data_IF_524777335316
#
_entry.id   IF_524777335316
#
_cell.length_a   1.000
_cell.length_b   1.000
_cell.length_c   1.000
_cell.angle_alpha   90.00
_cell.angle_beta   90.00
_cell.angle_gamma   90.00
#
_symmetry.space_group_name_H-M   'P 1'
#
loop_
_entity.id
_entity.type
_entity.pdbx_description
1 polymer ?
#
# COMPACT_ATOMS: atom_id res chain seq x y z
N UNK A 1 9.15 -0.60 25.33
CA UNK A 1 8.50 -0.89 24.37
C UNK A 1 6.60 -0.97 24.98
N UNK A 2 5.80 -0.67 24.37
CA UNK A 2 4.46 -0.56 24.66
C UNK A 2 3.93 -2.73 24.94
N UNK A 3 3.47 -2.44 26.07
CA UNK A 3 2.98 -3.71 26.50
C UNK A 3 2.09 -5.15 25.18
N UNK A 4 1.66 -4.07 24.12
CA UNK A 4 0.62 -4.95 23.86
C UNK A 4 1.70 -5.91 22.33
N UNK A 5 2.78 -5.51 22.13
CA UNK A 5 4.27 -6.09 21.44
C UNK A 5 4.28 -7.62 22.16
N UNK A 6 4.22 -7.85 23.48
CA UNK A 6 4.26 -9.36 24.30
C UNK A 6 3.74 -10.29 23.92
N UNK A 7 2.52 -10.04 23.51
CA UNK A 7 1.30 -10.83 23.52
C UNK A 7 1.41 -11.48 21.84
N UNK A 8 2.22 -11.08 20.82
CA UNK A 8 2.69 -11.87 19.83
C UNK A 8 3.99 -12.74 20.06
N UNK A 9 5.10 -11.95 21.59
CA UNK A 9 6.48 -12.81 21.47
C UNK A 9 5.15 -14.17 22.40
N UNK A 10 3.97 -14.43 22.97
CA UNK A 10 3.70 -15.09 23.33
C UNK A 10 3.25 -16.43 22.87
N UNK A 11 2.35 -15.90 21.63
CA UNK A 11 1.47 -16.10 21.06
C UNK A 11 1.83 -16.09 19.39
N UNK A 12 2.69 -16.76 18.91
CA UNK A 12 3.17 -16.51 17.00
C UNK A 12 1.90 -16.89 16.68
N UNK A 13 0.91 -17.77 16.74
CA UNK A 13 -0.11 -18.15 16.05
C UNK A 13 -1.04 -16.97 15.52
N UNK A 14 -1.13 -16.06 16.35
CA UNK A 14 -2.14 -14.42 15.75
C UNK A 14 -1.15 -13.73 14.68
N UNK A 15 0.01 -14.11 14.12
CA UNK A 15 0.25 -13.80 13.45
C UNK A 15 0.32 -14.22 12.01
N UNK A 16 -0.27 -13.30 11.14
CA UNK A 16 -0.73 -13.86 9.88
C UNK A 16 0.65 -13.48 8.56
N UNK A 17 0.96 -14.78 7.95
CA UNK A 17 2.00 -14.42 6.88
C UNK A 17 1.39 -13.89 5.47
N UNK A 18 1.65 -12.48 5.14
CA UNK A 18 1.40 -11.95 3.84
C UNK A 18 2.34 -12.35 2.52
N UNK A 19 1.83 -13.15 1.53
CA UNK A 19 2.78 -13.96 0.29
C UNK A 19 2.65 -13.40 -0.18
N UNK A 20 3.47 -12.60 -1.22
CA UNK A 20 3.19 -12.24 -2.70
C UNK A 20 4.53 -11.97 -3.36
N UNK A 21 4.53 -12.23 -4.94
CA UNK A 21 5.94 -12.49 -5.39
C UNK A 21 6.69 -11.02 -5.89
N UNK A 22 5.84 -9.78 -5.74
CA UNK A 22 6.25 -8.32 -5.22
C UNK A 22 6.01 -8.03 -4.20
N UNK A 23 5.86 -8.82 -3.00
CA UNK A 23 6.33 -8.49 -1.19
C UNK A 23 7.44 -8.66 -0.85
N UNK A 24 7.09 -8.65 0.31
CA UNK A 24 8.59 -9.08 1.11
C UNK A 24 8.98 -10.53 1.32
N UNK A 25 10.36 -10.83 0.91
CA UNK A 25 10.26 -12.51 0.75
C UNK A 25 10.90 -12.73 2.03
N UNK A 26 10.36 -13.98 2.65
CA UNK A 26 11.12 -14.84 3.97
C UNK A 26 12.06 -15.65 3.56
N UNK A 27 13.21 -16.19 4.13
CA UNK A 27 13.61 -17.58 4.02
C UNK A 27 12.74 -18.63 4.49
N UNK A 28 12.39 -19.81 3.55
CA UNK A 28 11.46 -20.73 3.67
C UNK A 28 11.72 -21.27 5.31
N UNK A 29 12.61 -21.39 6.00
CA UNK A 29 13.58 -21.89 7.08
C UNK A 29 12.34 -21.38 8.51
N UNK A 30 11.90 -19.47 7.99
CA UNK A 30 11.33 -18.43 9.52
C UNK A 30 10.02 -18.79 8.46
N UNK A 31 9.59 -19.20 7.02
CA UNK A 31 7.72 -18.92 6.85
C UNK A 31 7.45 -20.16 7.85
N UNK A 32 7.66 -21.78 8.05
CA UNK A 32 7.68 -22.65 9.07
C UNK A 32 7.02 -22.39 9.90
N UNK A 33 7.74 -21.37 10.42
CA UNK A 33 7.44 -20.69 12.28
C UNK A 33 5.63 -20.22 12.09
N UNK A 34 5.54 -19.24 10.86
CA UNK A 34 4.15 -18.86 11.19
C UNK A 34 2.95 -19.58 10.61
N UNK A 35 2.47 -20.35 11.52
CA UNK A 35 1.33 -21.47 11.18
C UNK A 35 -0.09 -20.46 10.34
N UNK A 36 -0.08 -19.43 10.23
CA UNK A 36 -1.22 -18.57 9.26
C UNK A 36 -0.30 -17.96 8.29
N UNK A 37 -1.11 -17.96 7.15
CA UNK A 37 -0.51 -17.78 5.73
C UNK A 37 -1.34 -17.58 4.83
N UNK A 38 -1.87 -16.02 4.06
CA UNK A 38 -2.04 -15.88 3.13
C UNK A 38 -1.57 -15.56 2.28
N UNK A 39 -1.98 -15.68 0.69
CA UNK A 39 -1.73 -15.22 -0.70
C UNK A 39 -2.60 -13.17 -0.81
N UNK A 40 -1.92 -12.34 -0.87
CA UNK A 40 -2.44 -11.43 -0.87
C UNK A 40 -1.93 -10.17 -2.12
N UNK A 41 -2.20 -9.92 -3.00
CA UNK A 41 -1.79 -8.34 -3.56
C UNK A 41 -1.75 -7.11 -3.00
N UNK A 42 -0.51 -7.17 -2.54
CA UNK A 42 -0.31 -5.61 -2.45
C UNK A 42 -0.99 -4.25 -2.79
N UNK A 43 -1.29 -4.27 -4.19
CA UNK A 43 -2.07 -3.43 -5.20
C UNK A 43 -3.36 -3.07 -4.79
N UNK A 44 -3.99 -4.22 -4.11
CA UNK A 44 -5.49 -4.42 -3.75
C UNK A 44 -5.09 -3.34 -2.17
N UNK A 45 -5.92 -2.38 -2.69
CA UNK A 45 -6.12 -1.36 -1.14
C UNK A 45 -7.16 -2.38 -0.14
N UNK A 46 -8.11 -2.51 -0.89
CA UNK A 46 -9.37 -3.00 0.33
C UNK A 46 -8.93 -4.33 0.88
N UNK A 47 -8.57 -5.32 -0.11
CA UNK A 47 -7.99 -5.81 0.49
C UNK A 47 -7.17 -5.72 2.24
N UNK A 48 -6.02 -5.15 1.85
CA UNK A 48 -5.38 -4.31 2.08
C UNK A 48 -5.83 -3.84 3.62
N UNK A 49 -6.58 -3.02 3.26
CA UNK A 49 -8.13 -2.70 4.58
C UNK A 49 -8.59 -3.47 5.23
N UNK A 50 -8.76 -4.74 4.83
CA UNK A 50 -9.45 -5.96 5.37
C UNK A 50 -8.50 -6.64 6.63
N UNK A 51 -7.08 -6.65 6.18
CA UNK A 51 -6.02 -7.18 7.17
C UNK A 51 -5.55 -6.16 8.07
N UNK A 52 -5.88 -4.96 7.77
CA UNK A 52 -5.41 -3.76 8.34
C UNK A 52 -6.30 -3.83 9.93
N UNK A 53 -7.67 -4.20 9.76
CA UNK A 53 -8.69 -4.04 10.88
C UNK A 53 -9.40 -5.30 11.55
N UNK A 54 -8.24 -6.39 11.32
CA UNK A 54 -8.81 -7.79 11.54
C UNK A 54 -7.96 -7.11 13.28
N UNK A 55 -8.86 -7.80 13.99
CA UNK A 55 -8.46 -7.69 15.71
C UNK A 55 -8.06 -9.28 16.11
N UNK A 56 -8.12 -10.12 15.23
CA UNK A 56 -7.59 -11.55 15.67
C UNK A 56 -5.93 -11.87 15.49
N UNK A 57 -6.21 -11.36 14.35
CA UNK A 57 -4.68 -11.60 13.29
C UNK A 57 -4.21 -10.53 13.20
N UNK A 58 -2.72 -10.01 13.54
CA UNK A 58 -1.72 -9.15 13.18
C UNK A 58 -1.24 -9.58 11.92
N UNK A 59 -1.63 -9.06 10.81
CA UNK A 59 -0.81 -9.24 9.15
C UNK A 59 0.99 -8.72 9.00
N UNK A 60 1.71 -9.75 8.99
CA UNK A 60 2.96 -9.45 8.28
C UNK A 60 3.31 -9.71 7.13
N UNK A 61 4.24 -8.51 6.68
CA UNK A 61 4.22 -8.14 5.26
C UNK A 61 4.13 -7.00 4.55
N UNK A 62 4.49 -7.16 3.32
CA UNK A 62 3.78 -5.99 2.62
C UNK A 62 2.09 -5.58 2.83
N UNK A 63 1.76 -4.75 2.93
CA UNK A 63 0.11 -4.37 3.23
C UNK A 63 -0.12 -4.27 1.84
N UNK A 64 0.13 -3.09 1.48
CA UNK A 64 -0.16 -2.17 0.74
C UNK A 64 0.77 -1.44 -0.18
N UNK A 65 1.06 -1.53 -1.34
CA UNK A 65 1.93 -0.68 -2.34
C UNK A 65 1.40 -0.68 -3.95
N UNK A 66 1.06 0.51 -4.44
CA UNK A 66 0.93 0.84 -5.22
C UNK A 66 2.29 1.34 -6.09
N UNK A 67 2.62 1.64 -6.91
CA UNK A 67 3.79 2.10 -8.09
C UNK A 67 3.42 2.50 -8.98
N UNK A 68 2.53 2.50 -9.33
CA UNK A 68 1.75 3.26 -11.06
C UNK A 68 1.10 4.99 -10.25
N UNK A 69 0.76 4.53 -9.15
CA UNK A 69 0.37 6.05 -8.31
C UNK A 69 1.39 7.31 -8.40
N UNK A 70 1.39 8.50 -9.37
CA UNK A 70 2.37 9.26 -9.42
C UNK A 70 3.04 10.21 -7.93
N UNK A 71 4.22 10.23 -7.99
CA UNK A 71 4.65 11.00 -6.88
C UNK A 71 4.10 12.24 -6.99
N UNK A 72 4.16 13.25 -5.59
CA UNK A 72 3.99 14.52 -5.82
C UNK A 72 4.68 15.76 -6.14
N UNK A 73 5.89 15.07 -6.08
CA UNK A 73 6.91 15.74 -6.55
C UNK A 73 7.10 15.59 -7.91
N UNK A 74 7.05 14.28 -8.69
CA UNK A 74 6.96 14.24 -10.09
C UNK A 74 5.74 14.66 -10.68
N UNK A 75 4.52 15.36 -10.27
CA UNK A 75 3.12 15.72 -10.22
C UNK A 75 3.84 17.44 -10.26
N UNK A 76 4.11 17.88 -9.68
CA UNK A 76 4.12 19.00 -8.78
C UNK A 76 5.13 19.78 -9.61
N UNK A 77 5.86 19.84 -10.34
CA UNK A 77 6.98 19.85 -10.92
C UNK A 77 6.01 20.55 -12.87
N UNK A 78 5.16 19.61 -13.08
CA UNK A 78 4.14 19.89 -14.29
C UNK A 78 3.93 21.09 -14.74
N UNK A 79 4.08 21.77 -16.06
CA UNK A 79 4.11 23.32 -15.78
C UNK A 79 4.45 24.26 -15.08
N UNK A 80 5.56 23.85 -13.99
CA UNK A 80 7.04 24.69 -14.09
C UNK A 80 7.40 25.68 -15.40
N UNK A 81 7.83 26.79 -15.49
CA UNK A 81 7.97 27.79 -16.77
C UNK A 81 6.65 27.77 -18.19
N UNK A 82 5.27 27.33 -17.49
CA UNK A 82 4.36 28.01 -18.37
C UNK A 82 3.71 29.48 -18.30
N UNK A 83 3.72 29.96 -19.39
CA UNK A 83 3.43 31.15 -19.44
C UNK A 83 1.68 31.25 -19.24
N UNK A 84 1.48 32.42 -18.81
CA UNK A 84 0.18 32.22 -18.41
C UNK A 84 -0.97 32.36 -19.29
N UNK A 85 -0.96 32.46 -20.75
CA UNK A 85 -1.95 32.42 -21.51
C UNK A 85 -1.74 30.87 -21.64
N UNK A 86 -0.49 30.16 -22.16
CA UNK A 86 -0.96 29.05 -22.37
C UNK A 86 -1.14 27.89 -21.00
N UNK A 87 -1.57 28.01 -20.14
CA UNK A 87 -1.67 27.37 -18.76
C UNK A 87 -3.25 28.27 -18.45
N UNK A 88 -3.76 29.33 -19.18
CA UNK A 88 -4.75 29.42 -18.88
C UNK A 88 -6.09 28.71 -20.11
N UNK A 89 -5.21 28.28 -21.59
CA UNK A 89 -5.97 27.18 -22.47
C UNK A 89 -5.66 25.80 -22.18
N UNK A 90 -4.85 25.55 -21.44
CA UNK A 90 -4.31 23.87 -20.63
C UNK A 90 -6.03 24.20 -20.18
N UNK A 91 -6.28 24.89 -19.20
CA UNK A 91 -7.21 24.63 -17.87
C UNK A 91 -8.20 25.12 -18.65
N UNK A 92 -8.68 25.52 -19.24
CA UNK A 92 -10.24 25.60 -19.54
C UNK A 92 -10.34 24.50 -20.76
N UNK A 93 -9.50 23.46 -21.51
CA UNK A 93 -9.42 22.48 -22.18
C UNK A 93 -9.80 20.98 -21.46
N UNK A 94 -9.52 21.48 -19.86
CA UNK A 94 -9.55 20.34 -18.88
C UNK A 94 -11.04 20.43 -18.51
N UNK A 95 -11.05 21.87 -18.35
CA UNK A 95 -12.68 22.07 -17.26
C UNK A 95 -13.87 21.84 -19.30
N UNK A 96 -13.18 22.26 -20.09
CA UNK A 96 -14.54 21.55 -20.90
C UNK A 96 -14.67 20.02 -20.93
N UNK A 97 -13.41 19.10 -21.00
CA UNK A 97 -13.31 17.89 -20.92
C UNK A 97 -14.18 17.21 -20.03
N UNK A 98 -14.88 18.07 -18.51
CA UNK A 98 -15.47 17.49 -17.36
C UNK A 98 -16.71 18.44 -17.26
N UNK A 99 -17.15 19.04 -18.20
CA UNK A 99 -18.46 19.78 -18.45
C UNK A 99 -19.19 18.73 -19.28
N UNK A 100 -19.99 17.98 -18.51
CA UNK A 100 -21.32 17.27 -18.64
C UNK A 100 -22.72 17.73 -18.62
#
# INVERSE_FOLDING_TARGET
>A
MPDDFKCFQDDPSRLKLLKHADGIHIDPKFEAAFKTQAEHDPADLDAARAYAVDEEHTPIGLLYRNPDNPCYDDESVRGIGMDAPSRLECLQAEIDRHLI
#
